data_IF_578252768045
#
_entry.id   IF_578252768045
#
_cell.length_a   1.000
_cell.length_b   1.000
_cell.length_c   1.000
_cell.angle_alpha   90.00
_cell.angle_beta   90.00
_cell.angle_gamma   90.00
#
_symmetry.space_group_name_H-M   'P 1'
#
loop_
_entity.id
_entity.type
_entity.pdbx_description
1 polymer ?
#
# COMPACT_ATOMS: atom_id res chain seq x y z
N UNK A 1 -3.98 20.58 2.18
CA UNK A 1 -4.51 18.96 2.14
C UNK A 1 -4.08 17.63 1.53
N UNK A 2 -4.70 16.69 2.02
CA UNK A 2 -3.81 15.19 1.29
C UNK A 2 -3.83 15.47 0.23
N UNK A 3 -2.52 14.94 -0.62
CA UNK A 3 -2.66 14.23 -1.95
C UNK A 3 -3.04 12.39 -2.05
N UNK A 4 -4.12 12.13 -2.84
CA UNK A 4 -4.72 11.19 -3.24
C UNK A 4 -4.27 10.17 -4.60
N UNK A 5 -3.90 8.99 -4.50
CA UNK A 5 -3.46 8.08 -5.46
C UNK A 5 -4.79 7.05 -5.57
N UNK A 6 -5.42 6.82 -6.50
CA UNK A 6 -6.20 5.65 -7.44
C UNK A 6 -6.01 4.43 -6.93
N UNK A 7 -6.33 3.69 -6.17
CA UNK A 7 -6.10 2.46 -6.52
C UNK A 7 -6.50 1.35 -7.60
N UNK A 8 -6.00 1.25 -8.65
CA UNK A 8 -6.45 0.39 -10.30
C UNK A 8 -6.83 -0.79 -9.66
N UNK A 9 -6.50 -1.47 -8.68
CA UNK A 9 -6.40 -3.07 -8.77
C UNK A 9 -8.35 -3.13 -7.49
N UNK A 10 -8.56 -1.65 -7.12
CA UNK A 10 -10.04 -1.98 -6.69
C UNK A 10 -10.74 -0.97 -7.36
N UNK A 11 -10.53 -0.37 -7.80
CA UNK A 11 -11.17 1.21 -8.35
C UNK A 11 -11.14 1.20 -10.05
N UNK A 12 -12.44 1.55 -10.50
CA UNK A 12 -12.03 1.57 -12.00
C UNK A 12 -12.31 0.17 -12.75
N UNK A 13 -12.72 -0.73 -12.06
CA UNK A 13 -12.64 -2.33 -12.53
C UNK A 13 -13.71 -2.68 -13.08
N UNK A 14 -14.81 -1.56 -13.41
CA UNK A 14 -15.60 -1.58 -14.74
C UNK A 14 -14.58 -1.55 -16.43
N UNK A 15 -13.46 -1.23 -16.17
CA UNK A 15 -12.45 -1.39 -16.97
C UNK A 15 -11.72 -1.99 -17.35
N UNK A 16 -10.89 -2.55 -18.58
CA UNK A 16 -9.43 -2.94 -18.33
C UNK A 16 -8.88 -2.34 -18.23
N UNK A 17 -7.79 -3.18 -17.07
CA UNK A 17 -6.85 -2.67 -16.34
C UNK A 17 -5.60 -1.43 -16.90
N UNK A 18 -5.21 -1.59 -18.46
CA UNK A 18 -4.59 -0.60 -18.78
C UNK A 18 -6.05 0.90 -19.36
N UNK A 19 -6.64 0.64 -19.40
CA UNK A 19 -7.60 1.62 -19.32
C UNK A 19 -7.82 2.81 -17.81
N UNK A 20 -7.59 2.11 -16.98
CA UNK A 20 -8.10 2.53 -15.81
C UNK A 20 -7.34 3.41 -15.61
N UNK A 21 -5.98 3.80 -16.01
CA UNK A 21 -5.06 4.90 -15.91
C UNK A 21 -5.91 6.50 -16.48
N UNK A 22 -6.02 6.36 -17.88
CA UNK A 22 -6.59 7.24 -18.24
C UNK A 22 -8.51 7.62 -17.39
N UNK A 23 -8.76 6.60 -16.93
CA UNK A 23 -9.99 6.95 -15.93
C UNK A 23 -9.55 7.61 -14.96
N UNK A 24 -8.79 7.11 -14.69
CA UNK A 24 -8.42 7.79 -13.22
C UNK A 24 -7.49 9.46 -13.50
N UNK A 25 -6.98 9.44 -14.00
CA UNK A 25 -6.79 11.11 -14.39
C UNK A 25 -7.92 11.81 -14.86
N UNK A 26 -8.77 10.98 -15.76
CA UNK A 26 -10.32 12.21 -15.93
C UNK A 26 -11.03 12.06 -14.97
N UNK A 27 -10.81 11.69 -13.82
CA UNK A 27 -11.62 11.58 -12.36
C UNK A 27 -11.04 12.76 -11.71
N UNK A 28 -9.67 13.17 -11.66
CA UNK A 28 -8.89 14.17 -11.09
C UNK A 28 -7.63 13.83 -10.01
N UNK A 29 -7.50 12.38 -10.54
CA UNK A 29 -5.87 11.42 -9.57
C UNK A 29 -5.24 12.43 -10.13
N UNK A 30 -4.12 12.32 -9.43
CA UNK A 30 -2.59 12.85 -10.39
C UNK A 30 -1.59 11.46 -9.46
N UNK A 31 -1.78 10.57 -9.60
CA UNK A 31 -1.39 9.31 -8.92
C UNK A 31 -2.07 8.31 -8.63
N UNK A 32 -1.45 6.85 -9.33
CA UNK A 32 -1.96 5.69 -9.15
C UNK A 32 -1.34 4.67 -8.37
N UNK A 33 -1.78 3.96 -7.95
CA UNK A 33 -1.17 2.60 -7.39
C UNK A 33 -1.87 1.34 -7.44
N UNK A 34 -1.19 0.40 -7.30
CA UNK A 34 -1.92 -0.85 -7.85
C UNK A 34 -1.10 -2.45 -7.01
N UNK A 35 -1.99 -3.30 -6.92
CA UNK A 35 -1.05 -4.97 -5.84
C UNK A 35 -0.59 -5.41 -7.06
N UNK A 36 -0.39 -5.54 -7.98
CA UNK A 36 0.48 -6.63 -8.83
C UNK A 36 0.11 -6.52 -10.03
N UNK A 37 1.58 -5.93 -10.57
CA UNK A 37 1.09 -5.71 -11.76
C UNK A 37 2.18 -6.87 -12.69
N UNK A 38 2.13 -7.90 -12.44
CA UNK A 38 3.25 -8.76 -13.23
C UNK A 38 2.73 -9.74 -14.46
N UNK A 39 1.31 -9.38 -14.69
CA UNK A 39 0.65 -10.37 -15.98
C UNK A 39 0.90 -9.10 -17.15
N UNK A 40 1.67 -7.22 -17.04
CA UNK A 40 1.36 -6.84 -17.77
C UNK A 40 2.78 -6.40 -18.16
N UNK A 41 3.53 -6.07 -19.40
CA UNK A 41 4.60 -5.69 -19.28
C UNK A 41 5.17 -4.29 -18.95
N UNK A 42 5.89 -3.87 -18.42
CA UNK A 42 6.07 -3.03 -17.67
C UNK A 42 6.58 -1.71 -18.43
N UNK A 43 6.60 -2.13 -19.68
CA UNK A 43 6.63 -0.48 -20.32
C UNK A 43 5.50 0.06 -21.20
N UNK A 44 4.26 -0.95 -20.87
CA UNK A 44 3.47 -0.73 -21.56
C UNK A 44 2.85 0.09 -19.96
N UNK A 45 2.98 -0.46 -19.02
CA UNK A 45 2.33 0.41 -17.75
C UNK A 45 2.40 1.69 -18.15
N UNK A 46 4.25 1.86 -18.29
CA UNK A 46 5.02 3.21 -17.73
C UNK A 46 4.33 3.97 -19.50
N UNK A 47 4.45 3.75 -20.28
CA UNK A 47 3.79 4.28 -21.47
C UNK A 47 2.43 4.71 -21.10
N UNK A 48 1.48 3.95 -20.11
CA UNK A 48 0.14 4.43 -20.03
C UNK A 48 0.07 5.42 -18.57
N UNK A 49 0.89 5.50 -17.91
CA UNK A 49 1.10 6.31 -16.77
C UNK A 49 1.71 7.47 -17.63
N UNK A 50 2.68 7.62 -18.52
CA UNK A 50 3.18 8.63 -19.21
C UNK A 50 2.08 9.04 -20.21
N UNK A 51 0.88 8.66 -20.78
CA UNK A 51 -0.22 9.32 -21.77
C UNK A 51 -1.12 9.64 -20.22
N UNK A 52 -1.17 9.07 -19.31
CA UNK A 52 -2.61 9.24 -18.42
C UNK A 52 -1.57 11.03 -17.27
N UNK A 53 -0.04 10.95 -17.43
CA UNK A 53 0.39 12.18 -16.70
C UNK A 53 0.02 11.57 -14.87
N UNK A 54 0.28 10.13 -15.14
CA UNK A 54 -0.19 9.92 -13.63
C UNK A 54 1.59 9.59 -12.93
N UNK A 55 1.37 9.78 -11.98
CA UNK A 55 2.73 9.30 -10.86
C UNK A 55 2.39 8.01 -10.71
N UNK A 56 3.23 6.80 -10.11
CA UNK A 56 3.18 5.66 -9.47
C UNK A 56 3.56 5.60 -8.05
N UNK A 57 2.57 5.84 -7.23
CA UNK A 57 2.71 6.29 -6.05
C UNK A 57 3.19 4.57 -5.23
N UNK A 58 2.82 3.69 -5.73
CA UNK A 58 3.15 2.48 -4.98
C UNK A 58 2.51 1.26 -5.55
N UNK A 59 3.05 -0.14 -5.75
CA UNK A 59 2.90 -1.24 -5.80
C UNK A 59 3.70 -2.74 -5.59
N UNK A 60 2.88 -3.71 -4.82
CA UNK A 60 3.60 -4.47 -4.31
C UNK A 60 4.39 -5.18 -4.98
N UNK A 61 5.75 -6.46 -4.04
CA UNK A 61 6.75 -6.83 -4.42
C UNK A 61 5.78 -8.35 -4.69
N UNK A 62 6.13 -9.41 -5.56
CA UNK A 62 4.96 -10.78 -5.92
C UNK A 62 5.09 -11.63 -4.36
N UNK A 63 3.32 -11.85 -4.21
CA UNK A 63 3.29 -12.30 -2.96
C UNK A 63 3.63 -13.52 -2.68
N UNK A 64 3.82 -14.45 -4.14
CA UNK A 64 4.08 -15.81 -3.74
C UNK A 64 2.82 -16.08 -4.50
N UNK A 65 2.32 -17.84 -4.58
CA UNK A 65 1.16 -18.26 -5.05
C UNK A 65 -0.62 -17.97 -4.64
N UNK A 66 -0.98 -16.61 -5.26
CA UNK A 66 -1.94 -15.49 -4.65
C UNK A 66 -2.94 -17.07 -5.05
N UNK A 67 -2.95 -17.92 -5.88
CA UNK A 67 -4.20 -18.45 -6.05
C UNK A 67 -4.01 -19.49 -5.21
N UNK A 68 -3.06 -20.57 -4.63
CA UNK A 68 -2.74 -20.96 -3.23
C UNK A 68 -2.94 -20.37 -2.11
N UNK A 69 -3.06 -19.35 -1.99
CA UNK A 69 -3.21 -18.84 -0.69
C UNK A 69 -2.18 -18.15 -0.20
N UNK A 70 -1.18 -17.49 -0.90
CA UNK A 70 -0.14 -17.02 -0.37
C UNK A 70 -0.57 -15.59 -0.58
N UNK A 71 0.24 -14.84 0.57
CA UNK A 71 -0.10 -13.72 1.01
C UNK A 71 1.10 -12.58 0.83
N UNK A 72 2.22 -13.03 0.62
CA UNK A 72 3.66 -12.63 0.61
C UNK A 72 4.61 -13.51 1.62
N UNK A 73 5.69 -13.59 0.89
CA UNK A 73 7.03 -14.68 1.16
C UNK A 73 7.93 -13.86 2.54
N UNK A 74 8.22 -12.83 2.39
CA UNK A 74 9.30 -12.49 3.67
C UNK A 74 9.20 -12.23 4.40
N UNK A 75 8.15 -12.86 5.24
CA UNK A 75 8.42 -13.76 7.19
C UNK A 75 8.30 -14.79 6.83
N UNK A 76 8.63 -15.76 5.69
CA UNK A 76 8.52 -17.32 6.05
C UNK A 76 9.16 -17.95 5.96
N UNK A 77 9.48 -18.70 7.04
CA UNK A 77 10.59 -19.19 7.10
C UNK A 77 11.33 -20.92 5.97
N UNK A 78 12.48 -20.51 5.92
CA UNK A 78 12.98 -21.49 4.40
C UNK A 78 12.31 -21.18 3.62
N UNK A 79 11.95 -19.72 2.95
CA UNK A 79 11.17 -19.27 1.59
C UNK A 79 12.22 -18.15 0.97
N UNK A 80 12.98 -17.88 2.01
CA UNK A 80 14.39 -16.81 1.55
C UNK A 80 15.00 -16.62 -0.07
N UNK A 81 14.83 -18.06 -0.50
CA UNK A 81 15.54 -17.88 -1.60
C UNK A 81 13.98 -16.90 -2.52
N UNK A 82 12.77 -17.82 -2.60
CA UNK A 82 11.80 -17.73 -3.19
C UNK A 82 11.75 -15.92 -3.73
N UNK A 83 11.25 -15.61 -1.83
CA UNK A 83 11.58 -13.98 -1.53
C UNK A 83 12.22 -13.08 -2.91
N UNK A 84 13.69 -13.36 -2.58
CA UNK A 84 14.60 -12.94 -3.32
C UNK A 84 14.45 -12.80 -4.94
N UNK A 85 14.22 -14.03 -5.60
CA UNK A 85 13.50 -14.00 -6.75
C UNK A 85 12.57 -13.18 -7.47
N UNK A 86 11.39 -13.12 -6.43
CA UNK A 86 10.64 -13.02 -6.49
C UNK A 86 10.48 -10.76 -6.65
N UNK A 87 10.97 -10.49 -5.33
CA UNK A 87 11.41 -9.18 -4.91
C UNK A 87 12.77 -8.66 -6.44
N UNK A 88 13.74 -9.31 -6.75
CA UNK A 88 13.83 -9.26 -7.89
C UNK A 88 13.57 -9.21 -9.02
N UNK A 89 12.27 -9.64 -9.73
CA UNK A 89 11.17 -8.89 -10.51
C UNK A 89 10.25 -7.92 -9.94
N UNK A 90 9.90 -7.42 -8.56
CA UNK A 90 9.92 -6.13 -8.52
C UNK A 90 10.58 -5.29 -8.68
N UNK A 91 12.13 -5.33 -8.65
CA UNK A 91 12.88 -4.26 -9.15
C UNK A 91 13.28 -3.94 -10.24
N UNK A 92 13.46 -5.07 -11.31
CA UNK A 92 12.82 -5.06 -12.78
C UNK A 92 11.26 -3.96 -12.89
N UNK A 93 10.39 -4.14 -12.37
CA UNK A 93 9.25 -3.29 -12.51
C UNK A 93 9.41 -1.99 -12.37
N UNK A 94 9.88 -1.64 -11.02
CA UNK A 94 10.36 -0.61 -10.46
C UNK A 94 11.55 0.19 -11.31
N UNK A 95 12.65 -0.48 -11.76
CA UNK A 95 13.13 0.37 -12.96
C UNK A 95 12.67 1.34 -14.39
N UNK A 96 11.86 0.17 -14.62
CA UNK A 96 10.54 0.57 -15.67
C UNK A 96 9.61 1.37 -15.47
N UNK A 97 8.83 1.64 -14.01
CA UNK A 97 7.90 2.41 -13.82
C UNK A 97 8.18 3.38 -13.26
N UNK A 98 9.02 3.49 -12.49
CA UNK A 98 9.36 4.41 -11.43
C UNK A 98 8.55 4.63 -10.28
N UNK A 99 8.17 3.47 -9.32
CA UNK A 99 7.35 4.11 -7.98
C UNK A 99 8.23 4.70 -7.15
N UNK A 100 6.93 5.41 -6.46
CA UNK A 100 7.53 5.46 -5.64
C UNK A 100 8.19 4.85 -4.14
N UNK A 101 7.19 3.82 -3.89
CA UNK A 101 7.56 3.05 -3.04
C UNK A 101 6.96 1.38 -3.53
N UNK A 102 8.10 0.49 -2.99
CA UNK A 102 7.09 -1.08 -3.25
C UNK A 102 6.81 -1.42 -1.62
N UNK A 103 5.82 -1.94 -1.77
CA UNK A 103 5.61 -2.77 -0.61
C UNK A 103 5.82 -3.78 -0.69
N UNK A 104 6.38 -4.42 0.71
CA UNK A 104 7.02 -6.20 1.24
C UNK A 104 6.22 -7.03 1.68
N UNK A 105 5.27 -8.01 1.37
CA UNK A 105 4.26 -8.24 2.04
C UNK A 105 4.37 -9.02 2.95
N UNK A 106 4.40 -9.48 4.23
CA UNK A 106 5.03 -10.51 5.10
C UNK A 106 5.03 -11.60 4.68
N UNK A 107 3.76 -12.20 5.03
CA UNK A 107 2.99 -13.52 4.39
C UNK A 107 1.87 -13.87 5.75
N UNK A 108 1.44 -15.35 5.13
CA UNK A 108 1.08 -16.03 6.57
C UNK A 108 1.69 -17.19 7.22
N UNK A 109 2.16 -16.63 8.64
CA UNK A 109 3.01 -17.74 9.21
C UNK A 109 2.87 -17.74 11.00
N UNK A 110 2.80 -18.13 11.65
CA UNK A 110 2.98 -18.71 13.19
C UNK A 110 4.53 -18.73 13.61
N UNK A 111 5.13 -19.39 12.41
CA UNK A 111 6.36 -19.87 13.09
C UNK A 111 7.60 -18.86 13.95
N UNK A 112 7.80 -19.25 15.02
CA UNK A 112 9.07 -18.87 15.93
C UNK A 112 10.52 -18.16 15.12
N UNK A 113 11.18 -18.91 13.82
CA UNK A 113 11.62 -17.93 13.14
C UNK A 113 10.85 -16.96 11.76
N UNK A 114 9.64 -16.75 11.72
CA UNK A 114 9.38 -15.84 11.57
C UNK A 114 9.65 -14.09 10.82
N UNK A 115 9.60 -13.68 12.31
CA UNK A 115 10.31 -12.25 12.55
C UNK A 115 11.71 -11.98 12.22
N UNK A 116 12.72 -13.15 12.17
CA UNK A 116 14.06 -12.90 12.46
C UNK A 116 14.32 -13.22 10.62
N UNK A 117 13.75 -14.31 10.45
CA UNK A 117 13.45 -14.08 8.77
C UNK A 117 12.93 -12.96 8.23
N UNK A 118 12.08 -12.38 8.86
CA UNK A 118 11.46 -11.12 7.91
C UNK A 118 12.32 -10.02 8.03
N UNK A 119 13.36 -9.64 8.93
CA UNK A 119 13.56 -8.72 9.66
C UNK A 119 15.23 -8.73 8.05
N UNK A 120 15.95 -10.20 8.18
CA UNK A 120 16.92 -10.90 7.69
C UNK A 120 16.41 -10.06 6.00
N UNK A 121 15.20 -10.59 5.74
CA UNK A 121 15.03 -10.51 4.11
C UNK A 121 14.77 -9.18 4.39
N UNK A 122 14.52 -8.32 4.70
CA UNK A 122 13.85 -6.78 4.92
C UNK A 122 15.64 -6.37 4.89
N UNK A 123 16.32 -6.38 5.68
CA UNK A 123 17.84 -5.58 5.21
C UNK A 123 18.28 -6.10 3.90
N UNK A 124 17.64 -7.57 3.41
CA UNK A 124 18.42 -7.82 2.10
C UNK A 124 17.90 -6.86 1.29
N UNK A 125 16.56 -6.68 1.24
CA UNK A 125 15.36 -5.87 -0.06
C UNK A 125 16.08 -3.97 -0.07
N UNK A 126 16.31 -3.74 1.47
CA UNK A 126 16.25 -2.51 1.63
C UNK A 126 18.17 -2.51 0.73
N UNK A 127 19.17 -3.02 0.96
CA UNK A 127 20.18 -3.24 0.75
C UNK A 127 20.12 -2.87 -1.09
N UNK A 128 19.10 -3.93 -1.51
CA UNK A 128 19.47 -4.09 -2.96
C UNK A 128 18.98 -3.34 -3.44
N UNK A 129 17.99 -1.68 -2.57
CA UNK A 129 17.20 -1.20 -3.67
C UNK A 129 17.45 0.47 -2.55
N UNK A 130 18.33 0.95 -2.40
CA UNK A 130 19.08 1.66 -1.18
C UNK A 130 18.64 3.18 -2.01
N UNK A 131 18.18 3.34 -3.32
CA UNK A 131 17.67 4.68 -3.74
C UNK A 131 16.07 4.52 -3.49
N UNK A 132 15.42 3.66 -2.87
CA UNK A 132 13.70 3.36 -3.16
C UNK A 132 13.38 3.38 -2.00
N UNK A 133 12.12 3.96 -1.31
CA UNK A 133 11.51 3.49 -0.53
C UNK A 133 10.29 2.39 -0.36
N UNK A 134 11.18 1.41 0.29
CA UNK A 134 10.17 -0.28 0.73
C UNK A 134 9.51 0.56 1.74
N UNK A 135 8.18 -0.26 1.94
CA UNK A 135 7.14 -0.50 3.08
C UNK A 135 6.58 -1.75 3.33
N UNK A 136 6.29 -1.69 4.95
CA UNK A 136 5.80 -2.91 5.17
C UNK A 136 4.62 -2.42 5.86
N UNK A 137 3.60 -3.50 5.97
CA UNK A 137 2.10 -2.78 6.15
C UNK A 137 1.33 -4.01 7.36
N UNK A 138 0.84 -3.24 8.39
CA UNK A 138 0.15 -4.59 9.29
C UNK A 138 -1.43 -4.70 8.92
N UNK A 139 -1.47 -5.69 8.44
CA UNK A 139 -2.95 -6.58 7.78
C UNK A 139 -4.05 -6.97 8.92
N UNK A 140 -5.33 -6.24 8.82
CA UNK A 140 -5.87 -7.32 9.72
C UNK A 140 -6.29 -8.47 9.20
N UNK A 141 -6.61 -9.52 10.68
CA UNK A 141 -6.83 -10.85 10.47
C UNK A 141 -8.38 -11.03 10.03
N UNK A 142 -8.99 -10.16 10.20
CA UNK A 142 -10.38 -10.38 9.37
C UNK A 142 -9.91 -10.72 7.89
N UNK A 143 -9.69 -10.13 7.30
CA UNK A 143 -9.16 -9.94 5.88
C UNK A 143 -8.00 -11.04 5.49
N UNK A 144 -7.22 -11.15 6.24
CA UNK A 144 -6.12 -12.32 6.11
C UNK A 144 -5.80 -13.04 7.10
N UNK A 145 -6.24 -13.83 7.64
CA UNK A 145 -6.64 -14.65 8.43
C UNK A 145 -4.95 -15.02 9.45
N UNK A 146 -3.99 -14.96 10.15
CA UNK A 146 -2.70 -15.69 10.17
C UNK A 146 -1.32 -14.73 9.57
N UNK A 147 -2.47 -13.71 8.98
CA UNK A 147 -0.89 -12.89 8.41
C UNK A 147 -0.28 -12.04 9.94
N UNK A 148 1.67 -12.46 9.50
CA UNK A 148 2.33 -12.06 10.08
C UNK A 148 2.10 -11.20 11.13
N UNK A 149 2.32 -9.86 10.14
CA UNK A 149 2.08 -8.39 10.48
C UNK A 149 0.94 -7.80 10.63
N UNK A 150 0.30 -7.75 11.48
CA UNK A 150 -0.70 -7.55 11.74
C UNK A 150 -1.40 -6.10 12.87
N UNK A 151 -0.01 -5.60 13.47
CA UNK A 151 0.17 -4.29 14.44
C UNK A 151 0.97 -3.18 14.12
N UNK A 152 0.39 -1.61 14.38
CA UNK A 152 1.74 -0.57 13.39
C UNK A 152 2.84 -1.31 14.55
N UNK A 153 2.40 -0.99 16.04
CA UNK A 153 3.85 -0.81 17.14
C UNK A 153 4.38 -2.67 16.83
N UNK A 154 4.57 -3.53 16.15
CA UNK A 154 5.35 -4.59 15.47
C UNK A 154 5.88 -3.96 14.32
N UNK A 155 5.18 -3.71 13.07
CA UNK A 155 5.88 -2.34 11.94
C UNK A 155 6.67 -2.03 12.86
N UNK A 156 6.86 -1.29 13.72
CA UNK A 156 7.76 0.01 13.86
C UNK A 156 9.00 -0.64 14.61
N UNK A 157 8.63 -1.79 15.70
CA UNK A 157 10.05 -2.57 16.24
C UNK A 157 10.74 -3.40 14.77
N UNK A 158 10.15 -4.00 14.34
CA UNK A 158 10.82 -4.43 12.81
C UNK A 158 11.50 -3.19 11.81
N UNK A 159 11.05 -2.08 11.98
CA UNK A 159 11.79 -0.98 10.93
C UNK A 159 13.13 -1.01 11.78
N UNK A 160 12.92 -0.96 13.30
CA UNK A 160 13.98 -0.54 13.96
C UNK A 160 14.93 -1.32 14.54
N UNK A 161 14.96 -2.48 14.19
CA UNK A 161 15.37 -3.50 14.01
C UNK A 161 16.11 -4.18 12.58
N UNK A 162 15.75 -3.54 11.29
CA UNK A 162 16.19 -3.80 10.37
C UNK A 162 17.57 -2.46 10.08
N UNK A 163 17.23 -1.41 10.84
CA UNK A 163 17.44 -0.13 11.03
C UNK A 163 17.96 0.37 9.56
N UNK A 164 17.30 0.31 8.57
CA UNK A 164 17.50 0.94 6.97
C UNK A 164 16.73 1.69 7.05
N UNK A 165 17.34 3.01 6.24
CA UNK A 165 16.87 4.50 6.29
C UNK A 165 15.81 4.24 5.62
N UNK A 166 15.63 3.43 4.44
CA UNK A 166 14.71 3.72 3.41
C UNK A 166 13.53 2.64 3.26
N UNK A 167 13.47 2.11 5.09
CA UNK A 167 12.47 1.16 5.21
C UNK A 167 11.41 1.91 5.86
N UNK A 168 10.01 2.03 5.66
CA UNK A 168 8.93 2.56 6.28
C UNK A 168 7.68 1.43 6.76
N UNK A 169 6.79 2.04 7.53
CA UNK A 169 5.62 2.01 7.88
C UNK A 169 4.74 2.32 6.37
N UNK A 170 3.74 1.63 5.73
CA UNK A 170 2.40 1.92 5.28
C UNK A 170 1.29 1.53 6.27
N UNK A 171 0.54 2.61 6.69
CA UNK A 171 -0.08 2.89 7.26
C UNK A 171 -1.69 2.68 6.89
N UNK A 172 -2.21 1.86 6.56
CA UNK A 172 -3.74 1.83 6.30
C UNK A 172 -4.61 1.82 7.25
N UNK A 173 -5.17 3.00 7.02
CA UNK A 173 -6.30 3.91 8.22
C UNK A 173 -7.32 2.50 8.33
N UNK A 174 -8.12 1.48 7.33
CA UNK A 174 -8.49 0.47 7.28
C UNK A 174 -8.34 -0.69 8.08
N UNK A 175 -7.08 -1.09 7.96
CA UNK A 175 -6.66 -1.88 8.40
C UNK A 175 -6.09 -1.79 9.99
N UNK A 176 -6.18 -0.24 10.47
CA UNK A 176 -5.44 0.04 11.88
C UNK A 176 -6.77 0.24 12.50
N UNK A 177 -8.04 0.78 11.83
CA UNK A 177 -9.08 0.97 12.54
C UNK A 177 -9.31 -0.43 13.28
N UNK A 178 -9.65 -1.68 12.47
CA UNK A 178 -10.44 -2.81 12.68
C UNK A 178 -9.50 -3.81 14.20
N UNK A 179 -8.02 -3.31 13.13
CA UNK A 179 -7.33 -4.18 14.91
C UNK A 179 -6.66 -3.22 16.11
N UNK A 180 -6.55 -1.96 15.34
CA UNK A 180 -6.10 -1.07 17.06
C UNK A 180 -6.83 0.02 17.37
N UNK A 181 -7.39 0.96 15.98
CA UNK A 181 -8.61 1.54 16.55
C UNK A 181 -7.33 3.32 17.35
N UNK A 182 -8.03 4.31 17.62
CA UNK A 182 -7.45 5.30 18.24
C UNK A 182 -6.29 5.84 16.85
N UNK A 183 -6.89 6.24 15.74
CA UNK A 183 -6.02 6.48 14.45
C UNK A 183 -5.69 7.76 14.66
N UNK A 184 -6.20 8.78 15.33
CA UNK A 184 -5.38 10.23 15.46
C UNK A 184 -4.11 10.14 16.25
N UNK A 185 -3.95 9.64 17.41
CA UNK A 185 -3.13 9.07 18.29
C UNK A 185 -1.77 8.90 18.05
N UNK A 186 -2.63 7.73 17.00
CA UNK A 186 -1.15 6.17 15.85
C UNK A 186 -0.83 7.38 15.48
N UNK A 187 -1.90 8.38 14.42
CA UNK A 187 -0.96 9.08 13.22
C UNK A 187 0.10 9.87 13.91
N UNK A 188 0.21 10.67 15.18
CA UNK A 188 0.41 11.64 15.80
C UNK A 188 2.06 10.84 16.54
N UNK A 189 1.58 9.44 16.69
CA UNK A 189 2.73 9.15 17.43
C UNK A 189 3.65 7.99 16.21
N UNK A 190 3.04 7.57 15.27
CA UNK A 190 4.04 6.99 13.92
C UNK A 190 4.35 7.88 12.75
N UNK A 191 3.81 8.89 12.82
CA UNK A 191 3.95 10.12 11.65
C UNK A 191 5.68 9.76 10.95
N UNK A 192 6.76 9.51 11.73
CA UNK A 192 8.02 9.85 11.34
C UNK A 192 8.49 8.85 10.86
N UNK A 193 7.43 7.75 11.20
CA UNK A 193 7.79 5.72 10.23
C UNK A 193 7.22 5.74 9.19
N UNK A 194 6.17 6.66 9.17
CA UNK A 194 5.01 6.26 8.17
C UNK A 194 5.89 6.80 6.43
N UNK A 195 5.35 6.32 5.34
CA UNK A 195 5.91 6.56 4.56
C UNK A 195 4.89 6.35 3.48
N UNK A 196 4.11 5.83 3.41
CA UNK A 196 2.75 5.35 2.58
C UNK A 196 1.09 5.12 3.69
N UNK A 197 0.45 6.21 3.44
CA UNK A 197 -0.67 5.55 3.89
C UNK A 197 -1.89 5.57 2.76
N UNK A 198 -2.86 4.69 3.31
CA UNK A 198 -3.90 4.22 2.47
C UNK A 198 -5.52 4.50 3.24
N UNK A 199 -6.38 4.30 3.20
CA UNK A 199 -7.48 4.70 3.20
C UNK A 199 -8.86 3.94 2.63
N UNK A 200 -9.57 3.10 3.07
CA UNK A 200 -11.15 2.61 2.98
C UNK A 200 -12.06 3.03 3.86
N UNK A 201 -13.43 2.85 3.72
CA UNK A 201 -14.48 2.63 4.97
C UNK A 201 -14.76 1.62 5.61
N UNK A 202 -15.03 1.71 6.67
CA UNK A 202 -14.88 0.83 7.68
C UNK A 202 -16.61 0.38 8.19
N UNK A 203 -17.06 -0.42 8.22
CA UNK A 203 -16.33 -1.98 8.20
C UNK A 203 -16.21 -2.68 6.71
N UNK A 204 -16.75 -2.12 5.61
CA UNK A 204 -17.32 -2.47 4.41
C UNK A 204 -16.17 -2.77 3.40
N UNK A 205 -15.38 -1.90 3.51
CA UNK A 205 -14.05 -1.29 2.61
C UNK A 205 -14.54 -0.65 1.27
N UNK A 206 -15.68 -0.23 1.90
CA UNK A 206 -16.27 0.56 0.07
C UNK A 206 -15.53 2.21 0.33
N UNK A 207 -16.26 3.05 0.05
CA UNK A 207 -15.81 4.79 0.08
C UNK A 207 -15.15 5.37 1.24
N UNK A 208 -14.53 6.03 1.61
CA UNK A 208 -13.68 6.50 2.53
C UNK A 208 -14.40 7.22 3.42
N UNK A 209 -15.55 7.72 3.10
CA UNK A 209 -16.41 8.72 3.81
C UNK A 209 -17.55 7.57 4.54
N UNK A 210 -18.04 6.55 4.02
CA UNK A 210 -18.78 5.26 3.95
C UNK A 210 -18.64 4.47 5.72
N UNK A 211 -19.25 4.60 6.56
CA UNK A 211 -18.97 3.91 7.84
C UNK A 211 -18.40 4.82 8.84
N UNK A 212 -17.87 4.12 9.87
CA UNK A 212 -17.63 4.14 11.01
C UNK A 212 -15.84 5.28 11.55
N UNK A 213 -15.77 5.82 10.57
CA UNK A 213 -14.27 6.67 10.15
C UNK A 213 -14.82 7.91 10.23
N UNK A 214 -14.08 9.11 10.74
CA UNK A 214 -14.31 10.34 10.45
C UNK A 214 -13.01 10.73 9.47
N UNK A 215 -13.74 10.93 8.42
CA UNK A 215 -12.33 10.77 7.37
C UNK A 215 -11.71 12.18 7.38
N UNK A 216 -12.94 13.02 7.73
CA UNK A 216 -12.45 14.73 6.82
C UNK A 216 -11.86 14.67 8.28
N UNK A 217 -11.62 14.37 9.34
CA UNK A 217 -11.02 14.81 11.00
C UNK A 217 -9.82 14.01 11.14
N UNK A 218 -9.72 12.91 10.03
CA UNK A 218 -8.27 12.21 9.54
C UNK A 218 -7.18 13.15 8.87
N UNK A 219 -8.04 13.27 7.70
CA UNK A 219 -7.02 14.40 6.96
C UNK A 219 -6.84 15.56 7.25
N UNK A 220 -7.21 16.26 8.23
CA UNK A 220 -7.42 17.00 8.54
C UNK A 220 -5.70 17.35 9.96
N UNK A 221 -5.94 16.08 10.71
CA UNK A 221 -4.92 15.31 11.34
C UNK A 221 -3.95 15.39 9.98
N UNK A 222 -3.94 14.52 9.15
CA UNK A 222 -2.23 14.36 8.24
C UNK A 222 -1.68 16.09 7.88
N UNK A 223 -2.92 16.91 7.32
CA UNK A 223 -2.77 17.79 7.20
C UNK A 223 -1.47 19.03 8.30
N UNK A 224 -1.81 18.58 9.48
CA UNK A 224 -1.44 19.59 11.10
C UNK A 224 0.28 18.92 11.22
N UNK A 225 0.23 17.13 10.79
CA UNK A 225 1.60 16.50 11.30
C UNK A 225 2.45 16.57 9.35
N UNK A 226 2.02 18.06 9.11
CA UNK A 226 2.90 17.94 7.83
C UNK A 226 2.91 16.61 6.67
N UNK A 227 1.90 15.52 6.64
CA UNK A 227 2.03 14.22 6.10
C UNK A 227 1.78 14.84 4.02
N UNK A 228 3.05 15.18 3.51
CA UNK A 228 3.52 15.39 1.97
C UNK A 228 3.32 14.21 1.11
N UNK A 229 2.79 12.53 1.72
CA UNK A 229 3.01 12.04 0.76
C UNK A 229 1.58 11.49 0.19
N UNK A 230 1.67 10.69 -0.74
CA UNK A 230 0.12 10.10 -1.59
C UNK A 230 -0.94 9.15 0.10
N UNK A 231 -1.92 9.52 -0.44
CA UNK A 231 -3.08 9.14 0.42
C UNK A 231 -3.81 7.99 -0.81
N UNK A 232 -3.46 6.74 -0.77
CA UNK A 232 -3.42 5.50 -1.81
C UNK A 232 -5.02 5.30 -0.94
N UNK A 233 -5.89 5.51 -1.87
CA UNK A 233 -7.90 5.11 -2.41
C UNK A 233 -8.01 3.94 -2.15
N UNK A 234 -7.16 3.08 -1.19
CA UNK A 234 -7.64 1.24 -1.18
C UNK A 234 -8.83 0.61 -0.87
N UNK A 235 -10.14 0.94 -1.61
CA UNK A 235 -11.47 0.66 -1.50
C UNK A 235 -12.04 -0.09 -2.48
N UNK A 236 -13.16 -0.71 -2.43
CA UNK A 236 -13.99 -1.30 -3.34
C UNK A 236 -15.09 -0.29 -3.24
N UNK A 237 -15.47 0.37 -4.52
CA UNK A 237 -16.60 1.16 -4.38
C UNK A 237 -17.75 0.32 -4.54
N UNK A 238 -18.75 1.28 -3.80
CA UNK A 238 -19.97 0.31 -3.62
C UNK A 238 -21.17 0.43 -4.89
N UNK A 239 -20.85 1.25 -5.75
CA UNK A 239 -21.17 1.18 -7.15
C UNK A 239 -20.27 1.03 -8.27
N UNK A 240 -20.77 2.39 -9.26
CA UNK A 240 -19.61 2.62 -10.06
C UNK A 240 -18.34 3.49 -9.60
N UNK A 241 -17.13 3.47 -9.63
CA UNK A 241 -15.93 4.64 -9.28
C UNK A 241 -16.32 5.68 -9.17
N UNK A 242 -16.87 6.73 -10.57
CA UNK A 242 -16.95 7.90 -10.48
C UNK A 242 -17.89 8.23 -9.98
N UNK A 243 -19.21 7.43 -9.47
CA UNK A 243 -19.93 8.19 -8.66
C UNK A 243 -20.05 7.94 -7.14
N UNK A 244 -19.16 7.23 -6.72
CA UNK A 244 -18.51 7.44 -5.46
C UNK A 244 -17.86 8.25 -4.93
N UNK A 245 -17.01 9.10 -6.02
CA UNK A 245 -15.95 10.04 -5.96
C UNK A 245 -16.19 11.57 -5.46
N UNK A 246 -17.60 11.94 -4.36
CA UNK A 246 -18.05 12.63 -4.00
C UNK A 246 -17.00 12.82 -3.13
N UNK A 247 -16.83 12.33 -2.30
CA UNK A 247 -15.72 12.51 -0.60
C UNK A 247 -14.51 13.15 -1.37
N UNK A 248 -13.83 12.67 -2.60
CA UNK A 248 -12.71 12.98 -2.87
C UNK A 248 -13.06 14.12 -3.65
N UNK A 249 -14.22 15.16 -4.01
CA UNK A 249 -14.26 16.14 -5.03
C UNK A 249 -14.47 17.44 -3.60
N UNK A 250 -15.21 17.01 -2.40
CA UNK A 250 -14.77 17.79 -1.25
C UNK A 250 -13.33 17.68 -0.57
N UNK A 251 -12.51 16.40 -0.36
CA UNK A 251 -11.44 16.94 -0.18
C UNK A 251 -10.54 17.36 -1.19
N UNK A 252 -10.72 17.69 -1.97
CA UNK A 252 -9.43 18.05 -2.97
C UNK A 252 -10.09 19.84 -3.50
N UNK A 253 -11.64 20.03 -2.96
CA UNK A 253 -11.66 21.30 -3.21
C UNK A 253 -12.13 21.80 -4.86
N UNK A 254 -12.52 19.86 -5.07
CA UNK A 254 -13.00 20.37 -7.26
C UNK A 254 -14.44 19.93 -7.31
#
# INVERSE_FOLDING_TARGET
MPRFAANLSMMFTERPFIERFDAAAAAGFEAVEYLFPYEHDPQLLRDALDAAELRQALFNAPPGDWTAGERGLAAIPGRGVAFREAFEQAVRYAEAIGPDRIHVMAGITTGTWARATYIDNLRWAADRVPDRVLVIEPINTRDIPGYFLNRSDEAVRIIEAVGAANLKLQFDLYHAQIMEGDLTRRLEKLIGHIGHIQVAGVPERHEPDAGELNIGHLFGVLDRLGYDGWVGCEYRPAGRTEDGLGWFRRATGR
#
